data_IF_607012481198
#
_entry.id   IF_607012481198
#
_cell.length_a   1.000
_cell.length_b   1.000
_cell.length_c   1.000
_cell.angle_alpha   90.00
_cell.angle_beta   90.00
_cell.angle_gamma   90.00
#
_symmetry.space_group_name_H-M   'P 1'
#
loop_
_entity.id
_entity.type
_entity.pdbx_description
1 polymer ?
#
# COMPACT_ATOMS: atom_id res chain seq x y z
N UNK A 1 21.74 15.71 -8.22
CA UNK A 1 20.82 15.09 -6.95
C UNK A 1 19.49 15.32 -6.88
N UNK A 2 18.43 14.40 -7.83
CA UNK A 2 16.92 15.36 -7.48
C UNK A 2 16.45 14.62 -6.32
N UNK A 3 16.04 15.91 -5.41
CA UNK A 3 15.74 15.45 -4.37
C UNK A 3 14.01 15.13 -4.86
N UNK A 4 13.69 14.38 -5.35
CA UNK A 4 12.00 13.94 -5.47
C UNK A 4 11.49 14.51 -3.83
N UNK A 5 10.63 15.38 -3.63
CA UNK A 5 10.21 15.66 -2.39
C UNK A 5 8.89 14.98 -2.42
N UNK A 6 9.36 13.33 -2.03
CA UNK A 6 8.12 12.48 -1.63
C UNK A 6 6.89 13.26 -0.27
N UNK A 7 7.94 13.86 0.12
CA UNK A 7 6.79 14.43 1.28
C UNK A 7 6.22 15.68 1.13
N UNK A 8 5.93 16.09 -0.11
CA UNK A 8 4.60 17.06 -0.54
C UNK A 8 3.81 16.15 -0.62
N UNK A 9 2.26 17.07 -0.57
CA UNK A 9 1.11 16.32 -0.11
C UNK A 9 0.40 16.08 -2.15
N UNK A 10 0.03 14.88 -2.01
CA UNK A 10 -0.55 14.15 -3.09
C UNK A 10 -1.69 15.37 -3.49
N UNK A 11 -2.23 15.82 -2.72
CA UNK A 11 -3.49 16.45 -3.31
C UNK A 11 -3.56 18.11 -2.33
N UNK A 12 -2.87 19.14 -3.50
CA UNK A 12 -3.11 20.62 -2.84
C UNK A 12 -4.46 21.07 -2.31
N UNK A 13 -4.74 21.20 -1.06
CA UNK A 13 -5.93 21.57 -0.47
C UNK A 13 -5.77 23.39 -0.32
N UNK A 14 -6.68 23.78 -0.78
CA UNK A 14 -6.33 25.29 -1.14
C UNK A 14 -6.72 26.24 0.05
N UNK A 15 -6.43 25.52 1.07
CA UNK A 15 -5.72 26.25 2.61
C UNK A 15 -3.75 26.49 2.64
N UNK A 16 -3.44 25.92 1.41
CA UNK A 16 -1.96 25.85 1.26
C UNK A 16 -1.36 26.68 1.44
N UNK A 17 -2.01 27.70 0.44
CA UNK A 17 -1.41 29.24 0.19
C UNK A 17 -1.03 30.32 1.60
N UNK A 18 -1.55 29.81 2.68
CA UNK A 18 -1.31 30.73 3.65
C UNK A 18 -0.23 30.16 4.90
N UNK A 19 0.17 28.77 4.85
CA UNK A 19 0.12 27.87 5.51
C UNK A 19 2.14 27.83 5.48
N UNK A 20 2.52 28.69 4.44
CA UNK A 20 3.96 28.43 4.52
C UNK A 20 4.97 29.06 5.52
N UNK A 21 5.45 28.63 6.30
CA UNK A 21 6.53 28.60 7.17
C UNK A 21 7.80 29.22 6.46
N UNK A 22 8.64 30.37 7.14
CA UNK A 22 9.64 30.49 7.17
C UNK A 22 11.09 30.04 8.13
N UNK A 23 11.69 29.08 7.92
CA UNK A 23 13.25 29.37 9.18
C UNK A 23 13.68 31.11 8.82
N UNK A 24 14.61 30.93 10.24
CA UNK A 24 15.22 32.09 10.71
C UNK A 24 16.22 32.47 9.52
N UNK A 25 16.60 31.48 8.83
CA UNK A 25 17.48 31.77 7.22
C UNK A 25 16.79 32.32 6.07
N UNK A 26 15.20 32.13 5.85
CA UNK A 26 14.68 33.39 4.95
C UNK A 26 14.05 31.66 3.65
N UNK A 27 14.01 30.57 4.02
CA UNK A 27 13.17 29.78 3.10
C UNK A 27 11.83 29.63 3.71
N UNK A 28 11.35 29.49 2.49
CA UNK A 28 9.89 28.91 2.62
C UNK A 28 10.23 27.40 2.24
N UNK A 29 9.07 26.78 3.47
CA UNK A 29 8.95 25.49 3.37
C UNK A 29 7.18 25.50 3.49
N UNK A 30 7.22 24.42 3.34
CA UNK A 30 5.42 23.77 3.62
C UNK A 30 5.40 22.88 4.66
N UNK A 31 4.39 23.29 5.35
CA UNK A 31 4.02 22.25 6.49
C UNK A 31 2.45 21.97 6.14
N UNK A 32 2.25 20.71 5.30
CA UNK A 32 1.42 19.70 5.60
C UNK A 32 1.08 19.29 6.67
N UNK A 33 0.20 20.14 7.24
CA UNK A 33 -0.76 19.96 8.84
C UNK A 33 -2.21 18.67 8.52
N UNK A 34 -2.02 18.44 7.08
CA UNK A 34 -3.46 18.12 7.20
C UNK A 34 -3.09 17.22 5.24
N UNK A 35 -2.66 15.75 5.07
CA UNK A 35 -2.87 15.33 3.84
C UNK A 35 -2.08 13.85 3.51
N UNK A 36 -2.15 13.70 2.64
CA UNK A 36 -1.45 12.26 2.30
C UNK A 36 -0.47 12.72 1.22
N UNK A 37 0.84 11.86 1.55
CA UNK A 37 2.09 11.91 1.09
C UNK A 37 2.11 11.77 -0.49
N UNK A 38 2.67 12.35 -1.53
CA UNK A 38 2.91 11.47 -2.93
C UNK A 38 3.18 10.05 -3.23
N UNK A 39 4.24 9.58 -1.91
CA UNK A 39 4.24 8.38 -2.07
C UNK A 39 3.12 7.81 -1.08
N UNK A 40 2.74 8.04 -0.28
CA UNK A 40 1.32 7.24 0.39
C UNK A 40 0.31 7.18 -0.61
N UNK A 41 0.20 8.17 -1.49
CA UNK A 41 -0.99 8.00 -2.45
C UNK A 41 -0.75 7.01 -3.62
N UNK A 42 0.82 6.96 -4.07
CA UNK A 42 1.28 6.41 -4.96
C UNK A 42 1.28 4.29 -4.68
N UNK A 43 1.48 4.17 -3.18
CA UNK A 43 1.66 3.61 -2.50
C UNK A 43 0.55 2.53 -2.66
N UNK A 44 -0.60 3.63 -2.24
CA UNK A 44 -2.31 2.87 -2.28
C UNK A 44 -3.38 2.54 -3.73
N UNK A 45 -1.97 3.52 -4.93
CA UNK A 45 -2.29 3.65 -6.17
C UNK A 45 -2.02 2.45 -7.11
N UNK A 46 -0.61 1.95 -6.38
CA UNK A 46 -0.12 0.66 -7.10
C UNK A 46 -0.49 -0.68 -6.44
N UNK A 47 -0.50 -0.32 -5.36
CA UNK A 47 -0.87 -1.32 -4.28
C UNK A 47 0.19 -2.22 -3.69
N UNK A 48 1.57 -1.14 -3.73
CA UNK A 48 2.49 -1.47 -2.85
C UNK A 48 2.97 -1.16 -1.64
N UNK A 49 3.19 -1.97 -0.90
CA UNK A 49 3.55 -1.59 0.83
C UNK A 49 4.94 -0.87 0.87
N UNK A 50 4.77 0.37 0.16
CA UNK A 50 5.95 1.06 0.40
C UNK A 50 5.11 2.42 0.84
N UNK A 51 4.91 2.92 1.73
CA UNK A 51 3.94 4.09 2.03
C UNK A 51 5.09 4.83 3.18
N UNK A 52 6.07 4.23 4.11
CA UNK A 52 6.63 4.29 4.43
C UNK A 52 5.51 4.51 6.04
N UNK A 53 4.36 3.79 5.86
CA UNK A 53 3.24 3.92 7.24
C UNK A 53 3.42 2.61 7.64
N UNK A 54 3.94 1.86 8.39
CA UNK A 54 3.26 0.41 8.59
C UNK A 54 2.09 0.42 8.65
N UNK A 55 1.54 0.82 9.30
CA UNK A 55 -0.47 0.76 9.32
C UNK A 55 -0.72 0.37 8.07
N UNK A 56 -0.55 1.69 7.22
CA UNK A 56 -1.05 1.42 5.76
C UNK A 56 -0.13 0.31 4.76
N UNK A 57 0.76 0.11 4.61
CA UNK A 57 1.48 -0.82 4.07
C UNK A 57 0.55 -2.36 4.55
N UNK A 58 0.17 -2.67 6.35
CA UNK A 58 -0.35 -3.52 6.10
C UNK A 58 -1.53 -3.68 5.68
N UNK A 59 -2.38 -2.32 5.93
CA UNK A 59 -3.87 -2.51 4.80
C UNK A 59 -3.51 -2.95 3.31
N UNK A 60 -2.50 -2.07 2.57
CA UNK A 60 -2.51 -2.76 1.22
C UNK A 60 -1.79 -4.02 1.11
N UNK A 61 -1.48 -4.83 2.21
CA UNK A 61 -1.20 -6.32 1.98
C UNK A 61 -2.67 -6.89 2.35
N UNK A 62 -3.36 -6.61 2.94
CA UNK A 62 -4.57 -7.26 3.69
C UNK A 62 -5.44 -7.22 2.28
N UNK A 63 -5.38 -5.89 1.94
CA UNK A 63 -6.61 -5.67 0.47
C UNK A 63 -6.62 -6.81 -0.75
N UNK A 64 -5.19 -7.40 -0.85
CA UNK A 64 -4.74 -8.06 -1.86
C UNK A 64 -4.75 -9.15 -1.36
N UNK A 65 -5.05 -10.07 0.15
CA UNK A 65 -5.06 -11.28 0.48
C UNK A 65 -6.72 -12.28 -0.65
N UNK A 66 -7.46 -11.47 -0.95
CA UNK A 66 -8.37 -11.69 -2.01
C UNK A 66 -8.33 -12.15 -3.08
N UNK A 67 -7.21 -11.68 -3.36
CA UNK A 67 -6.64 -11.78 -5.16
C UNK A 67 -5.66 -12.73 -4.99
N UNK A 68 -5.11 -12.88 -4.10
CA UNK A 68 -3.65 -13.86 -3.77
C UNK A 68 -4.70 -14.97 -3.27
N UNK A 69 -5.71 -15.35 -2.56
CA UNK A 69 -6.59 -16.42 -2.47
C UNK A 69 -7.50 -17.36 -3.52
N UNK A 70 -7.37 -16.16 -4.55
CA UNK A 70 -8.05 -16.97 -6.12
C UNK A 70 -7.30 -16.75 -6.38
N UNK A 71 -5.99 -16.30 -6.93
CA UNK A 71 -4.70 -17.37 -7.30
C UNK A 71 -4.13 -18.49 -7.02
N UNK A 72 -3.94 -18.62 -5.46
CA UNK A 72 -3.93 -20.31 -4.99
C UNK A 72 -4.92 -20.73 -5.64
N UNK A 73 -6.20 -20.98 -5.07
CA UNK A 73 -7.25 -21.20 -5.54
C UNK A 73 -7.04 -22.12 -7.36
N UNK A 74 -6.97 -20.78 -7.79
CA UNK A 74 -6.52 -21.38 -9.72
C UNK A 74 -5.87 -22.19 -9.94
N UNK A 75 -4.71 -21.76 -9.10
CA UNK A 75 -3.63 -23.21 -9.27
C UNK A 75 -3.76 -24.39 -9.09
N UNK A 76 -4.51 -24.64 -7.43
CA UNK A 76 -5.41 -25.74 -6.83
C UNK A 76 -6.12 -26.84 -7.66
N UNK A 77 -6.84 -25.83 -8.25
CA UNK A 77 -7.61 -26.47 -9.41
C UNK A 77 -7.57 -26.62 -10.47
N UNK A 78 -6.09 -26.19 -10.78
CA UNK A 78 -5.51 -26.32 -12.23
C UNK A 78 -4.23 -27.61 -11.86
N UNK A 79 -3.98 -27.94 -10.69
CA UNK A 79 -3.47 -29.23 -10.20
C UNK A 79 -3.97 -30.25 -9.87
N UNK A 80 -5.51 -30.48 -8.98
CA UNK A 80 -6.03 -31.59 -8.50
C UNK A 80 -7.24 -31.25 -9.50
N UNK A 81 -8.02 -32.62 -9.89
CA UNK A 81 -9.06 -32.39 -10.24
C UNK A 81 -9.96 -32.79 -8.76
N UNK A 82 -10.43 -31.52 -8.33
CA UNK A 82 -10.76 -31.18 -7.16
C UNK A 82 -12.81 -31.20 -6.84
N UNK A 83 -12.87 -32.34 -6.58
CA UNK A 83 -14.07 -32.79 -6.52
C UNK A 83 -14.96 -31.90 -5.47
N UNK A 84 -16.19 -32.03 -5.47
CA UNK A 84 -17.04 -31.54 -4.96
C UNK A 84 -16.91 -31.34 -3.36
N UNK A 85 -16.45 -30.46 -2.17
CA UNK A 85 -16.42 -30.67 -0.93
C UNK A 85 -14.78 -30.75 -0.47
N UNK A 86 -13.56 -30.44 -2.06
CA UNK A 86 -12.80 -30.27 -1.19
C UNK A 86 -12.28 -28.42 -0.50
N UNK A 87 -11.46 -28.86 0.34
CA UNK A 87 -10.82 -27.76 1.48
C UNK A 87 -10.15 -26.68 0.60
N UNK A 88 -10.11 -26.23 -0.24
CA UNK A 88 -9.23 -25.41 -1.82
C UNK A 88 -9.64 -24.02 -1.39
N UNK A 89 -10.65 -23.67 -1.02
CA UNK A 89 -10.71 -22.38 -0.41
C UNK A 89 -10.01 -22.25 0.99
N UNK A 90 -9.85 -23.01 1.62
CA UNK A 90 -9.15 -23.03 3.34
C UNK A 90 -7.38 -23.18 2.64
N UNK A 91 -7.24 -24.08 1.72
CA UNK A 91 -6.07 -24.07 1.72
C UNK A 91 -5.05 -23.06 0.58
N UNK A 92 -5.75 -22.06 -0.24
CA UNK A 92 -5.91 -21.34 -1.24
C UNK A 92 -5.47 -19.78 -0.39
N UNK A 93 -6.49 -19.68 1.12
CA UNK A 93 -6.14 -18.64 1.98
C UNK A 93 -5.38 -18.75 2.91
N UNK A 94 -4.75 -19.94 3.21
CA UNK A 94 -3.49 -20.33 3.88
C UNK A 94 -2.14 -20.08 2.98
N UNK A 95 -2.80 -20.22 1.19
CA UNK A 95 -1.23 -20.21 0.80
C UNK A 95 -1.39 -18.23 0.22
N UNK A 96 -2.07 -17.91 0.36
CA UNK A 96 -1.95 -15.81 0.49
C UNK A 96 -1.63 -15.92 1.33
N UNK A 97 -1.81 -16.35 3.23
CA UNK A 97 -0.97 -15.76 4.17
C UNK A 97 0.34 -15.71 4.19
N UNK A 98 0.94 -17.14 3.60
CA UNK A 98 2.09 -17.04 3.12
C UNK A 98 2.46 -16.39 2.58
N UNK A 99 2.37 -15.78 1.25
CA UNK A 99 2.59 -15.36 0.45
C UNK A 99 2.52 -13.73 0.60
N UNK A 100 1.70 -13.69 2.04
CA UNK A 100 1.94 -11.66 2.27
C UNK A 100 2.96 -11.81 3.10
N UNK A 101 2.88 -13.03 4.56
CA UNK A 101 3.91 -13.20 5.44
C UNK A 101 5.56 -12.78 4.58
N UNK A 102 5.84 -14.18 3.35
CA UNK A 102 7.18 -13.09 2.68
C UNK A 102 7.19 -11.77 2.19
N UNK A 103 6.40 -11.02 1.93
CA UNK A 103 6.56 -10.26 1.33
C UNK A 103 6.81 -8.96 2.66
N UNK A 104 6.34 -8.91 3.87
CA UNK A 104 6.79 -8.27 5.10
C UNK A 104 9.04 -8.61 5.10
N UNK A 105 9.40 -7.81 4.68
CA UNK A 105 10.89 -7.56 5.01
C UNK A 105 11.02 -6.87 6.35
#
# INVERSE_FOLDING_TARGET
MDTHDDSSPAFPTLEQRENYKHNPEGDTYYVSEGGMSLRQYAAIKLRVPDSGLAWLDEMILASRRAEYAGLAMQGLLSRKGSGWGDPVAKEAAKEADLLIAGLKK
#
